data_IF_519655400821
#
_entry.id   IF_519655400821
#
_cell.length_a   1.000
_cell.length_b   1.000
_cell.length_c   1.000
_cell.angle_alpha   90.00
_cell.angle_beta   90.00
_cell.angle_gamma   90.00
#
_symmetry.space_group_name_H-M   'P 1'
#
loop_
_entity.id
_entity.type
_entity.pdbx_description
1 polymer ?
#
# COMPACT_ATOMS: atom_id res chain seq x y z
N UNK A 1 -42.67 -19.07 -13.26
CA UNK A 1 -41.51 -19.31 -13.29
C UNK A 1 -40.66 -18.96 -14.30
N UNK A 2 -40.24 -17.54 -14.42
CA UNK A 2 -39.51 -16.32 -14.88
C UNK A 2 -38.84 -15.36 -14.53
N UNK A 3 -38.56 -15.36 -12.69
CA UNK A 3 -37.78 -14.53 -12.39
C UNK A 3 -35.95 -14.64 -12.63
N UNK A 4 -35.62 -15.16 -13.27
CA UNK A 4 -34.49 -15.71 -13.43
C UNK A 4 -33.17 -15.01 -14.74
N UNK A 5 -33.86 -14.08 -15.27
CA UNK A 5 -33.23 -13.20 -16.28
C UNK A 5 -32.96 -11.54 -15.92
N UNK A 6 -32.87 -10.98 -14.51
CA UNK A 6 -32.42 -10.40 -14.48
C UNK A 6 -31.61 -10.17 -13.22
N UNK A 7 -30.31 -11.24 -13.16
CA UNK A 7 -29.52 -11.04 -12.62
C UNK A 7 -28.11 -10.06 -13.56
N UNK A 8 -28.75 -8.94 -13.04
CA UNK A 8 -27.78 -8.07 -13.56
C UNK A 8 -26.05 -8.57 -13.80
N UNK A 9 -25.29 -8.38 -14.80
CA UNK A 9 -24.13 -8.82 -15.22
C UNK A 9 -23.27 -8.19 -14.41
N UNK A 10 -23.26 -7.54 -13.58
CA UNK A 10 -22.73 -6.48 -12.71
C UNK A 10 -21.09 -7.23 -12.42
N UNK A 11 -20.19 -7.15 -12.79
CA UNK A 11 -18.45 -7.13 -12.06
C UNK A 11 -18.09 -8.98 -12.47
N UNK A 12 -17.78 -9.03 -14.16
CA UNK A 12 -16.62 -9.85 -15.03
C UNK A 12 -15.59 -9.79 -14.90
N UNK A 13 -15.13 -8.04 -14.37
CA UNK A 13 -13.89 -7.50 -14.10
C UNK A 13 -13.58 -6.63 -13.23
N UNK A 14 -14.00 -7.40 -11.51
CA UNK A 14 -13.36 -6.66 -10.72
C UNK A 14 -11.79 -6.84 -10.37
N UNK A 15 -11.52 -8.49 -11.18
CA UNK A 15 -9.78 -8.52 -11.10
C UNK A 15 -9.05 -7.80 -11.59
N UNK A 16 -9.58 -6.79 -12.71
CA UNK A 16 -8.87 -5.82 -13.49
C UNK A 16 -8.35 -5.15 -12.35
N UNK A 17 -9.10 -4.84 -11.28
CA UNK A 17 -8.85 -3.85 -10.10
C UNK A 17 -7.52 -4.60 -9.36
N UNK A 18 -7.33 -5.64 -8.77
CA UNK A 18 -6.17 -6.34 -8.54
C UNK A 18 -5.38 -6.16 -9.40
N UNK A 19 -5.53 -6.22 -10.56
CA UNK A 19 -3.93 -6.40 -11.20
C UNK A 19 -3.80 -4.54 -11.37
N UNK A 20 -4.40 -3.60 -11.14
CA UNK A 20 -3.97 -2.56 -11.09
C UNK A 20 -3.25 -2.51 -9.48
N UNK A 21 -4.13 -2.59 -8.46
CA UNK A 21 -3.33 -2.34 -7.48
C UNK A 21 -2.15 -3.45 -7.48
N UNK A 22 -2.16 -4.44 -7.94
CA UNK A 22 -0.88 -5.66 -7.79
C UNK A 22 0.22 -4.55 -8.81
N UNK A 23 0.17 -3.85 -9.68
CA UNK A 23 1.09 -3.32 -10.86
C UNK A 23 1.86 -2.17 -9.79
N UNK A 24 0.86 -1.11 -8.88
CA UNK A 24 0.76 -0.39 -7.56
C UNK A 24 2.28 -0.98 -6.67
N UNK A 25 1.91 -2.33 -6.49
CA UNK A 25 3.14 -3.19 -5.47
C UNK A 25 4.24 -3.21 -6.42
N UNK A 26 3.71 -3.56 -7.18
CA UNK A 26 5.58 -3.88 -7.98
C UNK A 26 6.14 -2.23 -8.05
N UNK A 27 5.82 -1.42 -8.90
CA UNK A 27 6.17 -0.61 -9.01
C UNK A 27 6.61 0.52 -7.24
N UNK A 28 6.21 0.23 -6.51
CA UNK A 28 6.23 0.61 -4.79
C UNK A 28 7.89 -0.01 -4.83
N UNK A 29 7.80 -1.42 -4.70
CA UNK A 29 8.94 -1.99 -4.45
C UNK A 29 9.90 -2.02 -5.38
N UNK A 30 9.89 -1.89 -6.81
CA UNK A 30 10.61 -1.43 -7.55
C UNK A 30 11.83 -0.30 -6.96
N UNK A 31 10.73 0.51 -6.95
CA UNK A 31 11.06 2.38 -6.73
C UNK A 31 12.15 2.31 -5.10
N UNK A 32 11.20 1.70 -4.26
CA UNK A 32 12.37 1.12 -3.14
C UNK A 32 13.81 0.50 -3.32
N UNK A 33 13.60 -0.66 -3.86
CA UNK A 33 14.95 -1.26 -4.32
C UNK A 33 15.81 -0.42 -5.24
N UNK A 34 15.22 0.69 -6.12
CA UNK A 34 15.78 1.81 -6.65
C UNK A 34 17.11 2.78 -5.62
N UNK A 35 16.14 3.14 -4.78
CA UNK A 35 16.85 4.00 -4.00
C UNK A 35 17.38 3.69 -3.11
N UNK A 36 17.47 1.95 -1.89
CA UNK A 36 18.27 1.23 -1.57
C UNK A 36 19.93 0.74 -2.49
N UNK A 37 19.62 0.92 -3.44
CA UNK A 37 20.76 0.50 -3.96
C UNK A 37 21.56 1.99 -4.57
N UNK A 38 21.02 3.04 -4.67
CA UNK A 38 21.65 4.11 -4.90
C UNK A 38 21.86 5.46 -3.89
N UNK A 39 21.23 5.38 -3.09
CA UNK A 39 21.12 5.92 -1.51
C UNK A 39 21.62 5.29 -0.21
N UNK A 40 22.48 5.79 0.49
CA UNK A 40 22.75 5.51 1.78
C UNK A 40 21.90 5.71 3.03
N UNK A 41 21.53 5.45 4.08
CA UNK A 41 20.68 5.93 5.44
C UNK A 41 20.72 7.04 5.48
N UNK A 42 20.09 8.18 5.73
CA UNK A 42 20.02 9.64 5.54
C UNK A 42 20.92 10.55 4.67
N UNK A 43 21.10 9.57 3.82
CA UNK A 43 21.37 10.41 2.42
C UNK A 43 20.27 11.59 2.08
N UNK A 44 20.92 12.67 1.84
CA UNK A 44 19.61 13.85 0.65
C UNK A 44 20.46 13.56 -0.55
N UNK A 45 19.59 13.57 -1.73
CA UNK A 45 19.61 14.02 -3.11
C UNK A 45 18.08 14.86 -3.33
N UNK A 46 19.11 16.14 -3.46
CA UNK A 46 18.06 17.22 -3.81
C UNK A 46 17.59 17.31 -5.37
N UNK A 47 16.39 17.14 -5.78
CA UNK A 47 16.11 17.19 -6.95
C UNK A 47 15.60 18.66 -7.36
N UNK A 48 15.02 20.07 -6.63
CA UNK A 48 14.26 20.90 -6.64
C UNK A 48 14.32 21.33 -4.92
N UNK A 49 14.11 22.88 -5.39
CA UNK A 49 14.12 23.77 -4.16
C UNK A 49 12.86 23.58 -3.36
N UNK A 50 11.83 22.40 -3.60
CA UNK A 50 10.71 21.82 -2.79
C UNK A 50 11.24 20.73 -2.69
N UNK A 51 11.74 19.61 -3.16
CA UNK A 51 11.73 18.23 -3.84
C UNK A 51 13.02 17.45 -2.96
N UNK A 52 13.47 16.36 -2.48
CA UNK A 52 14.48 15.72 -2.60
C UNK A 52 13.90 14.36 -1.79
N UNK A 53 15.20 13.43 -2.67
CA UNK A 53 15.27 12.21 -2.18
C UNK A 53 15.75 12.45 -0.52
N UNK A 54 15.13 11.03 0.50
CA UNK A 54 16.08 11.17 1.40
C UNK A 54 15.50 9.40 1.69
N UNK A 55 16.71 8.68 1.94
CA UNK A 55 16.82 7.11 2.29
C UNK A 55 16.53 7.66 3.66
N UNK A 56 14.89 6.81 4.37
CA UNK A 56 14.75 6.83 5.74
C UNK A 56 14.37 5.39 5.80
N UNK A 57 13.62 5.17 7.27
CA UNK A 57 13.06 4.06 7.58
C UNK A 57 12.39 4.34 8.08
N UNK A 58 11.16 3.86 8.16
CA UNK A 58 9.88 4.11 9.10
C UNK A 58 9.71 2.86 9.99
N UNK A 59 9.76 2.80 10.79
CA UNK A 59 9.43 1.86 12.35
C UNK A 59 8.30 2.26 13.17
N UNK A 60 7.30 3.26 12.47
CA UNK A 60 6.42 3.86 13.54
C UNK A 60 6.42 4.68 14.66
N UNK A 61 7.88 5.01 14.64
CA UNK A 61 8.19 6.28 15.55
C UNK A 61 7.13 7.70 16.21
N UNK A 62 6.30 7.97 14.48
CA UNK A 62 5.30 8.50 15.18
C UNK A 62 4.35 8.08 16.12
N UNK A 63 4.04 6.94 16.67
CA UNK A 63 3.24 6.26 17.33
C UNK A 63 3.85 5.63 18.40
N UNK A 64 5.10 6.22 18.71
CA UNK A 64 6.26 6.22 20.02
C UNK A 64 5.73 6.58 21.33
N UNK A 65 4.54 7.50 21.22
CA UNK A 65 3.95 7.56 22.87
C UNK A 65 2.72 6.75 23.21
N UNK A 66 2.73 5.52 22.24
CA UNK A 66 1.72 4.65 22.68
C UNK A 66 2.31 4.07 23.46
N UNK A 67 3.78 3.69 23.19
CA UNK A 67 4.31 2.52 24.58
C UNK A 67 5.71 2.18 24.05
N UNK A 68 6.24 2.63 25.24
CA UNK A 68 8.29 2.46 25.00
C UNK A 68 8.75 1.41 24.78
N UNK A 69 7.97 0.48 24.60
CA UNK A 69 8.42 -0.59 23.91
C UNK A 69 9.06 -1.08 22.46
N UNK A 70 9.72 -1.22 21.88
CA UNK A 70 10.08 -0.76 20.76
C UNK A 70 9.69 -2.45 19.67
N UNK A 71 8.91 -1.77 18.55
CA UNK A 71 8.63 -3.21 17.61
C UNK A 71 6.79 -3.28 17.53
N UNK A 72 6.03 -3.38 18.62
CA UNK A 72 4.83 -3.77 18.69
C UNK A 72 3.89 -3.23 17.44
N UNK A 73 4.53 -1.69 16.81
CA UNK A 73 4.47 -1.03 15.71
C UNK A 73 4.04 -1.68 14.80
N UNK A 74 5.27 -2.93 14.42
CA UNK A 74 5.04 -3.79 13.14
C UNK A 74 4.08 -4.61 13.47
N UNK A 75 3.69 -4.96 14.50
CA UNK A 75 2.80 -6.15 14.18
C UNK A 75 1.64 -5.17 14.11
N UNK A 76 1.19 -4.16 14.56
CA UNK A 76 -0.21 -3.50 14.71
C UNK A 76 -0.18 -3.20 13.39
N UNK A 77 0.80 -2.65 12.59
CA UNK A 77 0.91 -1.99 11.45
C UNK A 77 0.28 -3.06 10.55
N UNK A 78 1.09 -4.46 10.52
CA UNK A 78 0.79 -5.28 9.97
C UNK A 78 -0.70 -5.64 9.95
N UNK A 79 -1.18 -5.88 10.67
CA UNK A 79 -2.83 -6.25 11.04
C UNK A 79 -3.45 -5.23 10.39
N UNK A 80 -3.01 -4.32 10.82
CA UNK A 80 -4.35 -3.10 9.95
C UNK A 80 -4.33 -3.05 8.61
N UNK A 81 -3.13 -3.11 7.74
CA UNK A 81 -2.98 -3.27 7.06
C UNK A 81 -3.96 -4.52 6.20
N UNK A 82 -3.51 -5.66 6.80
CA UNK A 82 -4.30 -6.99 5.98
C UNK A 82 -6.01 -6.76 6.49
N UNK A 83 -5.86 -6.44 7.59
CA UNK A 83 -8.03 -5.95 7.72
C UNK A 83 -8.04 -5.26 6.63
N UNK A 84 -7.43 -4.05 6.23
CA UNK A 84 -7.92 -3.20 5.32
C UNK A 84 -7.81 -3.88 4.03
N UNK A 85 -6.71 -4.64 3.47
CA UNK A 85 -6.43 -5.31 2.19
C UNK A 85 -7.91 -6.13 2.18
N UNK A 86 -8.53 -7.28 3.39
CA UNK A 86 -9.68 -7.99 3.34
C UNK A 86 -10.84 -7.00 2.62
N UNK A 87 -10.76 -5.49 3.70
CA UNK A 87 -12.26 -5.41 2.74
C UNK A 87 -12.60 -4.71 1.93
N UNK A 88 -11.49 -3.83 1.45
CA UNK A 88 -10.92 -3.46 0.32
C UNK A 88 -11.61 -4.51 -1.10
N UNK A 89 -10.23 -5.61 -0.79
CA UNK A 89 -11.19 -6.49 -2.03
C UNK A 89 -12.21 -7.00 -2.00
N UNK A 90 -13.08 -6.98 -0.67
CA UNK A 90 -14.68 -7.42 -0.77
C UNK A 90 -15.41 -5.96 -1.14
N UNK A 91 -15.17 -4.81 -0.53
CA UNK A 91 -15.46 -3.77 -1.69
C UNK A 91 -15.47 -3.70 -2.93
N UNK A 92 -14.27 -4.10 -3.42
CA UNK A 92 -13.94 -4.31 -5.19
C UNK A 92 -15.13 -5.38 -6.02
N UNK A 93 -15.02 -6.24 -4.60
CA UNK A 93 -15.95 -7.44 -5.40
C UNK A 93 -17.53 -7.08 -5.22
N UNK A 94 -17.84 -5.87 -4.89
CA UNK A 94 -19.00 -5.13 -4.81
C UNK A 94 -19.59 -4.13 -6.02
N UNK A 95 -18.47 -3.80 -6.60
CA UNK A 95 -18.13 -3.24 -7.61
C UNK A 95 -18.76 -1.40 -7.24
N UNK A 96 -18.72 -0.68 -7.69
CA UNK A 96 -19.03 0.72 -8.02
C UNK A 96 -18.44 1.12 -9.25
N UNK A 97 -18.71 2.64 -9.28
CA UNK A 97 -18.07 3.15 -10.77
C UNK A 97 -16.24 3.56 -10.18
N UNK A 98 -16.09 3.44 -11.75
CA UNK A 98 -14.74 3.50 -12.37
C UNK A 98 -13.68 3.98 -11.01
N UNK A 99 -13.83 5.53 -10.65
CA UNK A 99 -13.17 6.60 -9.63
C UNK A 99 -12.96 5.23 -8.31
N UNK A 100 -14.19 5.14 -8.15
CA UNK A 100 -14.18 4.66 -6.94
C UNK A 100 -13.45 3.46 -6.65
N UNK A 101 -13.36 2.42 -7.86
CA UNK A 101 -13.10 1.29 -7.95
C UNK A 101 -11.28 0.99 -8.19
N UNK A 102 -10.93 2.19 -9.21
CA UNK A 102 -9.42 2.72 -9.26
C UNK A 102 -8.80 3.02 -7.67
N UNK A 103 -9.25 4.30 -7.12
CA UNK A 103 -9.39 4.54 -5.98
C UNK A 103 -9.00 3.25 -4.37
N UNK A 104 -9.55 2.54 -4.52
CA UNK A 104 -9.72 1.67 -3.83
C UNK A 104 -8.74 0.80 -4.19
N UNK A 105 -7.99 0.31 -5.68
CA UNK A 105 -7.09 0.21 -6.30
C UNK A 105 -5.84 0.17 -5.20
N UNK A 106 -5.75 1.33 -5.76
CA UNK A 106 -4.32 2.56 -5.10
C UNK A 106 -3.94 2.53 -4.21
N UNK A 107 -4.89 2.35 -3.03
CA UNK A 107 -5.08 2.05 -1.43
C UNK A 107 -4.59 0.60 -1.52
N UNK A 108 -4.89 -0.15 -1.87
CA UNK A 108 -4.84 -1.56 -1.67
C UNK A 108 -2.95 -1.95 -2.33
N UNK A 109 -3.26 -1.40 -3.30
CA UNK A 109 -1.60 -1.35 -3.61
C UNK A 109 -0.69 -1.04 -2.38
N UNK A 110 -0.76 0.65 -2.29
CA UNK A 110 -0.01 0.85 -1.21
C UNK A 110 0.24 0.53 0.07
N UNK A 111 -1.31 -0.05 0.33
CA UNK A 111 -1.22 -0.77 2.05
C UNK A 111 -0.38 -2.04 1.72
N UNK A 112 -0.41 -2.91 0.19
CA UNK A 112 -0.20 -3.93 0.20
C UNK A 112 1.70 -3.69 0.31
N UNK A 113 2.12 -2.74 -0.24
CA UNK A 113 3.37 -2.59 -0.89
C UNK A 113 4.23 -2.31 0.73
N UNK A 114 3.34 -1.23 1.86
CA UNK A 114 3.60 -1.30 3.25
C UNK A 114 4.19 -2.34 3.71
N UNK A 115 3.02 -2.96 3.58
CA UNK A 115 2.77 -4.73 4.49
C UNK A 115 4.15 -5.59 4.02
N UNK A 116 3.98 -5.38 2.65
CA UNK A 116 5.54 -6.05 2.29
C UNK A 116 7.13 -6.00 3.38
N UNK A 117 6.96 -4.63 2.98
CA UNK A 117 8.39 -3.76 4.28
C UNK A 117 8.25 -4.37 5.32
N UNK A 118 7.12 -4.37 6.16
CA UNK A 118 6.67 -4.76 7.04
C UNK A 118 7.20 -6.13 7.92
N UNK A 119 7.08 -6.92 6.81
CA UNK A 119 7.33 -8.34 7.08
C UNK A 119 8.76 -8.56 6.71
N UNK A 120 9.38 -7.97 5.49
CA UNK A 120 10.76 -8.18 5.20
C UNK A 120 11.63 -7.50 6.13
N UNK A 121 11.41 -6.36 6.33
CA UNK A 121 12.43 -5.36 6.57
C UNK A 121 12.15 -5.16 8.60
N UNK A 122 10.81 -5.25 8.36
CA UNK A 122 10.61 -4.82 9.78
C UNK A 122 10.10 -3.26 10.16
N UNK A 123 10.04 -2.78 9.10
CA UNK A 123 10.19 -1.14 8.99
C UNK A 123 9.85 -0.68 7.53
N UNK A 124 9.68 0.16 7.22
CA UNK A 124 9.17 0.66 5.35
C UNK A 124 10.07 1.77 5.09
N UNK A 125 10.10 1.49 4.22
CA UNK A 125 11.25 2.37 3.52
C UNK A 125 10.73 3.47 3.22
N UNK A 126 11.10 4.85 3.46
CA UNK A 126 10.19 5.96 2.93
C UNK A 126 11.70 6.84 2.20
N UNK A 127 11.17 7.59 0.91
CA UNK A 127 12.37 8.20 0.46
C UNK A 127 11.83 9.06 -0.18
N UNK A 128 10.37 9.76 -0.26
CA UNK A 128 10.09 11.16 -0.88
C UNK A 128 9.98 11.87 0.52
N UNK A 129 10.62 13.58 -0.30
CA UNK A 129 10.76 14.28 0.94
C UNK A 129 10.67 16.01 0.25
#
# INVERSE_FOLDING_TARGET
>A
MSADLARSTTSQRWWLWLVLSAGIVVADQATKALVLSTLRPGEERTLTDFFSLVLAFNSGAAFSFLGDAAGWQRYLFAVIALVAACLIVWLLRRGGDKLYCAGLSLILGGALGNLCDRITLGKVVDFLS
#
